data_IF_312290184150
#
_entry.id   IF_312290184150
#
_cell.length_a   1.000
_cell.length_b   1.000
_cell.length_c   1.000
_cell.angle_alpha   90.00
_cell.angle_beta   90.00
_cell.angle_gamma   90.00
#
_symmetry.space_group_name_H-M   'P 1'
#
loop_
_entity.id
_entity.type
_entity.pdbx_description
1 polymer ?
#
# COMPACT_ATOMS: atom_id res chain seq x y z
N UNK A 1 -7.01 -2.92 4.77
CA UNK A 1 -5.66 -3.79 3.47
C UNK A 1 -6.23 -3.35 2.05
N UNK A 2 -5.59 -2.87 1.22
CA UNK A 2 -5.61 -2.70 0.03
C UNK A 2 -4.98 -3.66 -1.32
N UNK A 3 -5.97 -4.53 -1.48
CA UNK A 3 -5.49 -5.59 -2.36
C UNK A 3 -5.31 -5.06 -3.32
N UNK A 4 -4.21 -5.52 -4.71
CA UNK A 4 -4.63 -5.46 -6.02
C UNK A 4 -5.16 -6.95 -6.72
N UNK A 5 -5.81 -6.15 -7.96
CA UNK A 5 -6.98 -7.19 -8.62
C UNK A 5 -6.31 -8.49 -8.49
N UNK A 6 -7.04 -9.22 -8.48
CA UNK A 6 -6.69 -10.88 -7.89
C UNK A 6 -6.37 -11.63 -9.27
N UNK A 7 -5.18 -12.50 -9.91
CA UNK A 7 -5.14 -13.04 -10.70
C UNK A 7 -6.51 -13.99 -10.40
N UNK A 8 -7.07 -14.09 -11.44
CA UNK A 8 -8.26 -15.33 -11.58
C UNK A 8 -9.19 -16.28 -9.85
N UNK A 9 -8.41 -15.62 -8.69
CA UNK A 9 -9.09 -16.77 -7.82
C UNK A 9 -8.53 -15.89 -6.33
N UNK A 10 -9.54 -15.63 -5.27
CA UNK A 10 -9.64 -15.13 -3.80
C UNK A 10 -8.69 -13.67 -3.76
N UNK A 11 -9.39 -13.53 -2.27
CA UNK A 11 -8.44 -12.37 -1.61
C UNK A 11 -6.93 -13.56 -1.28
N UNK A 12 -6.25 -12.81 -1.92
CA UNK A 12 -4.79 -13.82 -2.45
C UNK A 12 -3.88 -13.60 -0.81
N UNK A 13 -3.31 -14.79 -0.64
CA UNK A 13 -2.47 -15.03 0.21
C UNK A 13 -0.86 -13.54 -0.40
N UNK A 14 -0.36 -12.91 1.02
CA UNK A 14 -1.03 -12.93 1.98
C UNK A 14 -1.83 -11.71 3.00
N UNK A 15 -2.78 -11.48 2.15
CA UNK A 15 -3.88 -10.59 2.46
C UNK A 15 -4.59 -11.03 3.46
N UNK A 16 -5.18 -12.44 3.11
CA UNK A 16 -5.84 -13.03 4.44
C UNK A 16 -4.95 -13.23 5.60
N UNK A 17 -3.82 -13.46 5.20
CA UNK A 17 -2.73 -14.05 6.60
C UNK A 17 -2.81 -12.83 7.68
N UNK A 18 -2.39 -11.27 6.61
CA UNK A 18 -2.19 -10.19 7.71
C UNK A 18 -3.14 -9.52 8.29
N UNK A 19 -4.30 -9.90 7.55
CA UNK A 19 -5.98 -9.48 8.10
C UNK A 19 -6.33 -10.77 9.00
N UNK A 20 -5.83 -11.58 9.24
CA UNK A 20 -6.28 -12.43 10.35
C UNK A 20 -5.36 -12.33 11.49
N UNK A 21 -3.88 -12.11 10.76
CA UNK A 21 -3.25 -11.82 12.47
C UNK A 21 -3.14 -10.22 13.03
N UNK A 22 -4.02 -9.27 12.05
CA UNK A 22 -4.00 -8.58 12.87
C UNK A 22 -5.66 -8.11 13.85
N UNK A 23 -6.32 -9.27 13.40
CA UNK A 23 -7.85 -9.54 14.10
C UNK A 23 -7.47 -9.81 15.67
N UNK A 24 -6.28 -11.13 15.27
CA UNK A 24 -5.91 -11.93 16.45
C UNK A 24 -5.27 -10.47 17.96
N UNK A 25 -4.18 -10.04 17.18
CA UNK A 25 -3.61 -9.17 18.03
C UNK A 25 -4.59 -8.00 18.46
N UNK A 26 -5.51 -7.84 18.00
CA UNK A 26 -6.52 -6.27 18.35
C UNK A 26 -7.89 -6.86 18.50
N UNK A 27 -8.52 -6.97 19.66
CA UNK A 27 -9.84 -7.06 19.51
C UNK A 27 -10.44 -5.43 19.25
N UNK A 28 -9.86 -4.74 19.03
CA UNK A 28 -10.43 -3.12 19.39
C UNK A 28 -10.25 -2.13 17.99
N UNK A 29 -9.97 -2.99 16.95
CA UNK A 29 -9.77 -2.25 15.76
C UNK A 29 -10.64 -2.75 14.30
N UNK A 30 -11.35 -2.53 14.03
CA UNK A 30 -12.01 -3.29 12.52
C UNK A 30 -11.28 -3.04 11.58
N UNK A 31 -10.80 -4.41 10.91
CA UNK A 31 -9.93 -5.25 9.56
C UNK A 31 -11.09 -5.18 8.92
N UNK A 32 -10.65 -3.99 7.22
CA UNK A 32 -11.39 -4.53 6.41
C UNK A 32 -10.20 -5.00 5.04
N UNK A 33 -10.78 -5.18 4.11
CA UNK A 33 -10.69 -5.57 2.34
C UNK A 33 -10.74 -5.15 1.43
N UNK A 34 -9.94 -4.22 0.92
CA UNK A 34 -10.43 -3.59 -0.43
C UNK A 34 -9.42 -4.07 -1.62
N UNK A 35 -10.73 -4.93 -2.22
CA UNK A 35 -9.75 -5.35 -3.48
C UNK A 35 -9.99 -4.58 -4.69
N UNK A 36 -9.04 -3.83 -5.51
CA UNK A 36 -9.22 -2.63 -6.22
C UNK A 36 -9.91 -3.54 -7.69
N UNK A 37 -10.96 -2.77 -8.33
CA UNK A 37 -11.71 -3.11 -9.59
C UNK A 37 -10.05 -2.92 -10.53
N UNK A 38 -9.39 -1.83 -10.53
CA UNK A 38 -8.25 -1.64 -11.97
C UNK A 38 -6.95 -1.40 -10.57
N UNK A 39 -6.52 -2.34 -10.28
CA UNK A 39 -5.39 -3.03 -9.74
C UNK A 39 -3.99 -3.00 -10.04
N UNK A 40 -4.90 -4.36 -11.63
CA UNK A 40 -3.08 -4.33 -12.38
C UNK A 40 -2.49 -2.72 -13.00
N UNK A 41 -1.08 -3.32 -13.56
CA UNK A 41 -0.57 -2.80 -14.54
C UNK A 41 0.14 -1.54 -13.65
N UNK A 42 0.05 -0.40 -14.31
CA UNK A 42 0.57 1.06 -13.66
C UNK A 42 0.03 2.10 -13.81
N UNK A 43 -0.26 3.61 -13.35
CA UNK A 43 -1.18 4.34 -13.96
C UNK A 43 -0.45 4.90 -15.28
N UNK A 44 -2.05 5.62 -15.33
CA UNK A 44 -1.73 6.04 -17.15
C UNK A 44 -0.51 7.19 -17.18
N UNK A 45 -0.30 7.50 -16.06
CA UNK A 45 0.24 9.53 -15.43
C UNK A 45 1.76 8.93 -15.12
N UNK A 46 1.79 7.10 -15.15
CA UNK A 46 3.50 6.69 -15.07
C UNK A 46 4.16 7.06 -15.86
N UNK A 47 5.88 7.66 -15.68
CA UNK A 47 7.00 6.91 -16.85
C UNK A 47 7.04 5.62 -17.13
N UNK A 48 6.78 4.79 -16.55
CA UNK A 48 7.20 3.18 -17.18
C UNK A 48 5.86 2.83 -18.18
N UNK A 49 4.62 3.95 -17.73
CA UNK A 49 3.64 3.28 -18.63
C UNK A 49 3.71 2.46 -20.15
N UNK A 50 4.73 3.42 -21.03
CA UNK A 50 4.88 2.96 -22.30
C UNK A 50 4.99 1.50 -22.07
N UNK A 51 5.71 1.13 -21.31
CA UNK A 51 6.75 -0.02 -21.58
C UNK A 51 5.63 -1.29 -20.42
N UNK A 52 4.41 -0.86 -19.95
CA UNK A 52 3.42 -2.28 -19.79
C UNK A 52 2.29 -2.26 -20.51
N UNK A 53 2.60 -3.29 -21.51
CA UNK A 53 1.31 -3.90 -21.79
C UNK A 53 -0.20 -4.50 -20.63
N UNK A 54 -1.35 -3.88 -20.92
CA UNK A 54 -2.29 -4.41 -20.63
C UNK A 54 -3.00 -2.59 -19.55
N UNK A 55 -4.51 -3.44 -19.45
CA UNK A 55 -5.37 -2.23 -18.10
C UNK A 55 -3.81 -1.36 -17.33
N UNK A 56 -4.46 -0.28 -17.60
CA UNK A 56 -3.90 0.93 -16.32
C UNK A 56 -4.38 1.18 -15.19
N UNK A 57 -3.65 0.57 -14.19
CA UNK A 57 -3.86 1.21 -12.78
C UNK A 57 -5.30 2.41 -12.32
N UNK A 58 -5.46 2.29 -11.57
CA UNK A 58 -6.44 3.32 -11.12
C UNK A 58 -7.37 3.16 -9.98
N UNK A 59 -8.45 4.15 -9.29
CA UNK A 59 -9.38 4.05 -8.17
C UNK A 59 -10.47 4.78 -8.62
N UNK A 60 -11.41 3.93 -8.14
CA UNK A 60 -12.74 4.68 -8.26
C UNK A 60 -13.12 5.77 -7.70
N UNK A 61 -13.67 6.94 -7.51
CA UNK A 61 -14.41 7.40 -6.44
C UNK A 61 -14.85 6.61 -5.03
N UNK A 62 -15.65 5.72 -5.00
CA UNK A 62 -15.93 4.79 -4.35
C UNK A 62 -15.15 4.12 -3.77
N UNK A 63 -14.26 3.68 -4.24
CA UNK A 63 -12.80 3.34 -3.78
C UNK A 63 -12.22 4.08 -2.96
N UNK A 64 -11.73 5.55 -3.41
CA UNK A 64 -11.78 6.33 -2.65
C UNK A 64 -12.08 6.85 -1.05
N UNK A 65 -13.41 6.59 -1.43
CA UNK A 65 -14.16 6.97 -0.01
C UNK A 65 -13.94 5.93 1.19
N UNK A 66 -13.96 4.54 0.22
CA UNK A 66 -13.85 3.28 1.05
C UNK A 66 -12.41 3.23 2.14
N UNK A 67 -11.29 4.03 1.37
CA UNK A 67 -10.32 3.77 2.07
C UNK A 67 -10.11 4.89 2.73
N UNK A 68 -10.25 6.26 2.49
CA UNK A 68 -9.96 6.84 3.22
C UNK A 68 -11.32 7.52 4.67
N UNK A 69 -12.10 6.13 4.49
CA UNK A 69 -12.73 6.40 6.09
C UNK A 69 -12.15 5.64 7.01
N UNK A 70 -11.06 4.86 6.88
CA UNK A 70 -9.96 4.56 7.84
C UNK A 70 -8.55 4.95 8.31
N UNK A 71 -8.64 4.83 9.63
CA UNK A 71 -7.23 5.52 10.02
C UNK A 71 -5.72 5.35 9.27
N UNK A 72 -5.79 3.92 8.55
CA UNK A 72 -4.84 3.50 8.13
C UNK A 72 -5.02 2.70 7.05
N UNK A 73 -3.90 2.39 6.26
CA UNK A 73 -4.17 2.04 4.70
C UNK A 73 -2.75 0.98 4.88
N UNK A 74 -2.86 -0.51 4.66
CA UNK A 74 -2.04 -1.00 4.48
C UNK A 74 -1.88 -1.34 2.73
N UNK A 75 -0.96 -1.36 2.41
CA UNK A 75 -0.43 -1.03 0.68
C UNK A 75 0.05 -1.74 -0.07
N UNK A 76 -0.57 -3.49 -0.41
CA UNK A 76 0.78 -4.64 -0.38
C UNK A 76 0.50 -4.74 -1.88
N UNK A 77 1.66 -4.81 -2.73
CA UNK A 77 2.42 -4.75 -3.91
C UNK A 77 2.99 -5.86 -3.81
N UNK A 78 3.75 -5.92 -5.44
CA UNK A 78 4.56 -7.28 -6.08
C UNK A 78 5.80 -6.80 -6.07
N UNK A 79 6.53 -7.28 -7.11
CA UNK A 79 8.47 -7.63 -7.02
C UNK A 79 8.55 -6.44 -8.19
N UNK A 80 8.03 -5.52 -8.66
CA UNK A 80 8.33 -4.75 -9.49
C UNK A 80 8.83 -3.43 -9.06
N UNK A 81 9.70 -2.82 -8.67
CA UNK A 81 9.95 -1.57 -7.89
C UNK A 81 9.00 -0.23 -8.43
N UNK A 82 9.11 -0.08 -9.84
CA UNK A 82 8.98 1.30 -10.05
C UNK A 82 7.01 1.14 -10.13
N UNK A 83 7.18 -0.11 -10.44
CA UNK A 83 4.98 -0.39 -10.37
C UNK A 83 4.93 -0.22 -8.63
N UNK A 84 5.57 -0.76 -7.87
CA UNK A 84 5.07 -0.20 -6.18
C UNK A 84 5.36 1.25 -6.00
N UNK A 85 6.34 1.71 -6.31
CA UNK A 85 6.53 3.47 -6.22
C UNK A 85 5.70 4.31 -6.94
N UNK A 86 4.88 3.83 -8.05
CA UNK A 86 4.07 4.64 -8.86
C UNK A 86 2.60 4.20 -8.34
N UNK A 87 2.47 3.21 -8.10
CA UNK A 87 1.06 3.04 -7.22
C UNK A 87 0.90 3.62 -6.20
N UNK A 88 1.58 3.49 -5.28
CA UNK A 88 1.91 3.99 -3.79
C UNK A 88 1.59 5.50 -4.50
N UNK A 89 2.49 6.18 -5.00
CA UNK A 89 1.80 7.58 -5.42
C UNK A 89 0.86 7.74 -5.74
N UNK A 90 0.36 7.05 -6.91
CA UNK A 90 -1.30 7.49 -7.25
C UNK A 90 -1.79 7.13 -6.04
N UNK A 91 -2.00 6.13 -5.45
CA UNK A 91 -3.10 6.48 -4.42
C UNK A 91 -2.92 7.14 -3.52
N UNK A 92 -1.77 7.61 -3.28
CA UNK A 92 -2.13 8.86 -1.70
C UNK A 92 -2.18 10.37 -2.54
N UNK A 93 -1.98 10.33 -3.83
CA UNK A 93 -2.50 11.26 -4.28
C UNK A 93 -4.09 11.69 -4.09
N UNK A 94 -4.68 10.75 -4.53
CA UNK A 94 -5.83 10.75 -4.56
C UNK A 94 -6.71 10.64 -3.10
N UNK A 95 -6.24 9.81 -2.12
CA UNK A 95 -6.60 9.52 -0.44
C UNK A 95 -5.39 10.17 0.48
N UNK A 96 -5.88 10.64 1.21
CA UNK A 96 -5.57 11.71 2.13
C UNK A 96 -5.77 10.45 3.24
N UNK A 97 -4.56 9.26 3.64
CA UNK A 97 -4.28 8.57 4.53
C UNK A 97 -2.82 8.59 5.00
N UNK A 98 -3.09 8.08 6.08
CA UNK A 98 -1.78 7.52 6.26
C UNK A 98 -1.75 5.50 6.08
N UNK A 99 -0.16 5.31 5.30
CA UNK A 99 -0.28 4.39 5.10
C UNK A 99 0.86 3.42 5.21
N UNK A 100 0.56 2.22 5.15
CA UNK A 100 2.18 0.93 5.63
C UNK A 100 2.02 0.51 4.12
N UNK A 101 3.15 0.50 3.81
CA UNK A 101 3.65 0.11 2.02
C UNK A 101 4.01 -1.33 2.44
N UNK A 102 3.45 -2.32 2.23
CA UNK A 102 3.96 -3.97 2.14
C UNK A 102 4.20 -4.36 0.69
N UNK A 103 5.50 -4.65 0.58
CA UNK A 103 5.74 -5.25 -0.71
C UNK A 103 6.74 -6.02 -0.30
N UNK A 104 7.19 -7.10 -2.25
CA UNK A 104 7.94 -8.12 -2.20
C UNK A 104 8.71 -7.24 -2.29
N UNK A 105 9.23 -6.44 -3.68
CA UNK A 105 10.46 -6.08 -3.74
C UNK A 105 11.52 -4.71 -2.46
N UNK A 106 12.19 -5.07 -2.31
CA UNK A 106 12.90 -3.91 -1.31
C UNK A 106 12.78 -2.14 -2.30
N UNK A 107 12.19 -1.46 -1.29
CA UNK A 107 11.81 -0.12 -1.28
C UNK A 107 12.09 0.48 -0.26
N UNK A 108 12.90 1.71 -0.14
CA UNK A 108 12.81 2.58 0.77
C UNK A 108 12.08 4.02 0.57
N UNK A 109 12.31 4.98 1.51
CA UNK A 109 11.85 6.30 1.72
C UNK A 109 11.88 7.07 0.69
N UNK A 110 13.38 6.98 0.55
CA UNK A 110 13.76 7.90 -0.90
C UNK A 110 13.49 7.68 -2.21
N UNK A 111 13.28 6.61 -2.21
CA UNK A 111 12.40 5.59 -3.76
C UNK A 111 11.31 6.35 -3.57
N UNK A 112 10.32 6.50 -2.68
CA UNK A 112 8.79 7.07 -2.84
C UNK A 112 9.05 8.72 -2.81
N UNK A 113 9.82 9.35 -2.14
CA UNK A 113 10.51 10.77 -1.94
C UNK A 113 10.34 11.28 -3.42
N UNK A 114 11.17 10.64 -4.20
CA UNK A 114 11.49 10.76 -5.46
C UNK A 114 10.18 11.14 -6.59
N UNK A 115 9.25 10.19 -5.97
CA UNK A 115 8.03 10.64 -6.77
C UNK A 115 6.93 11.85 -6.10
N UNK A 116 7.54 12.19 -5.21
CA UNK A 116 6.84 13.40 -4.58
C UNK A 116 5.67 12.47 -3.07
N UNK A 117 5.73 11.79 -3.41
CA UNK A 117 5.17 11.26 -2.02
C UNK A 117 5.72 11.51 -0.86
N UNK A 118 4.76 11.84 0.22
CA UNK A 118 5.20 12.27 1.65
C UNK A 118 5.52 11.30 2.18
N UNK A 119 6.45 11.24 3.24
CA UNK A 119 6.91 9.78 4.24
C UNK A 119 7.13 10.48 5.22
N UNK A 120 7.00 9.66 6.46
CA UNK A 120 7.48 9.83 7.72
C UNK A 120 8.76 10.21 8.14
N UNK A 121 9.75 9.67 7.27
CA UNK A 121 11.48 9.64 7.16
C UNK A 121 11.90 10.53 5.79
N UNK A 122 11.76 10.35 5.00
CA UNK A 122 12.37 11.80 3.96
C UNK A 122 10.87 12.47 2.76
N UNK A 123 11.26 13.59 3.46
CA UNK A 123 9.72 14.53 2.64
C UNK A 123 10.51 15.33 1.44
N UNK A 124 9.50 15.09 0.08
CA UNK A 124 9.82 15.40 -1.22
C UNK A 124 9.51 17.17 -0.89
N UNK A 125 10.96 17.71 -1.91
CA UNK A 125 10.61 19.20 -1.62
C UNK A 125 8.95 19.74 -1.80
N UNK A 126 8.90 20.92 -1.22
CA UNK A 126 7.67 21.34 -1.26
C UNK A 126 6.80 21.63 -2.64
N UNK A 127 7.97 21.75 -3.60
CA UNK A 127 7.04 21.98 -4.94
C UNK A 127 6.92 21.10 -5.67
N UNK A 128 7.79 19.75 -4.97
CA UNK A 128 7.32 18.51 -5.58
C UNK A 128 6.54 17.54 -5.05
N UNK A 129 6.05 17.73 -3.96
CA UNK A 129 4.88 17.22 -3.20
C UNK A 129 3.62 17.10 -4.30
N UNK A 130 3.20 15.62 -4.40
CA UNK A 130 2.25 15.19 -5.03
C UNK A 130 1.07 14.48 -4.40
N UNK A 131 1.45 14.39 -3.48
CA UNK A 131 0.47 13.29 -2.07
C UNK A 131 -0.35 13.83 -1.21
N UNK A 132 -1.67 13.56 -1.25
CA UNK A 132 -2.19 14.02 -0.30
C UNK A 132 -1.99 13.31 1.23
N UNK A 133 -1.89 11.80 1.14
CA UNK A 133 -1.74 11.10 1.84
C UNK A 133 -0.44 10.75 2.31
N UNK A 134 0.25 9.90 3.43
CA UNK A 134 1.49 10.03 3.95
C UNK A 134 1.70 8.43 3.87
N UNK A 135 3.09 7.98 3.64
CA UNK A 135 3.69 6.83 3.79
C UNK A 135 4.71 6.72 5.63
N UNK A 136 3.63 5.87 6.55
CA UNK A 136 4.29 6.20 7.97
C UNK A 136 5.44 5.11 8.29
N UNK A 137 5.18 3.13 7.33
CA UNK A 137 6.20 2.54 7.28
C UNK A 137 6.63 1.60 6.40
N UNK A 138 7.53 1.22 6.08
CA UNK A 138 7.62 -0.32 5.12
C UNK A 138 8.18 -1.27 5.61
N UNK A 139 7.25 -2.23 4.99
CA UNK A 139 8.09 -4.08 5.21
C UNK A 139 7.85 -4.23 3.81
N UNK A 140 9.14 -4.55 3.97
CA UNK A 140 9.56 -5.67 2.26
C UNK A 140 9.63 -6.77 2.92
N UNK A 141 9.72 -7.71 1.20
CA UNK A 141 9.84 -9.29 1.63
C UNK A 141 8.54 -10.21 1.78
N UNK A 142 8.05 -9.79 1.39
CA UNK A 142 6.26 -9.96 2.18
C UNK A 142 5.61 -10.27 0.32
N UNK A 143 6.00 -11.69 -0.08
CA UNK A 143 5.63 -12.12 -1.73
C UNK A 143 4.49 -12.54 -1.15
N UNK A 144 3.61 -12.27 -3.09
CA UNK A 144 2.22 -12.20 -3.52
C UNK A 144 1.82 -13.69 -3.63
N UNK A 145 0.81 -14.33 -3.55
CA UNK A 145 0.61 -15.92 -3.45
C UNK A 145 1.26 -16.81 -1.90
N UNK A 146 1.96 -16.30 -1.56
CA UNK A 146 2.87 -17.11 -0.54
C UNK A 146 2.46 -16.44 1.18
N UNK A 147 2.53 -18.20 2.25
CA UNK A 147 2.03 -17.17 3.56
C UNK A 147 3.45 -16.69 4.30
N UNK A 148 3.02 -15.25 4.43
CA UNK A 148 4.85 -14.69 5.32
C UNK A 148 5.44 -15.83 5.98
N UNK A 149 6.61 -15.49 6.31
CA UNK A 149 7.74 -15.91 7.27
C UNK A 149 7.19 -14.92 8.70
N UNK A 150 6.97 -16.03 10.02
CA UNK A 150 6.52 -15.67 11.06
C UNK A 150 6.80 -13.96 11.60
N UNK A 151 8.17 -14.09 10.69
CA UNK A 151 8.91 -12.60 11.26
C UNK A 151 8.32 -11.42 10.56
N UNK A 152 8.27 -11.44 9.47
CA UNK A 152 7.48 -10.82 8.29
C UNK A 152 6.24 -10.54 8.55
N UNK A 153 4.78 -11.31 8.99
CA UNK A 153 3.59 -11.01 9.57
C UNK A 153 3.95 -9.89 10.77
N UNK A 154 4.97 -10.57 12.17
CA UNK A 154 5.34 -9.94 12.75
C UNK A 154 5.51 -8.29 13.06
N UNK A 155 6.26 -8.32 11.73
CA UNK A 155 6.73 -6.86 11.18
C UNK A 155 5.67 -5.82 10.47
N UNK A 156 5.22 -6.36 9.81
CA UNK A 156 3.59 -5.72 9.52
C UNK A 156 2.37 -5.65 10.76
N UNK A 157 2.28 -6.96 11.41
CA UNK A 157 1.49 -6.06 12.57
C UNK A 157 2.41 -5.13 14.09
N UNK A 158 3.15 -5.46 13.36
CA UNK A 158 4.34 -3.94 14.75
C UNK A 158 3.92 -2.69 14.04
N UNK A 159 3.87 -2.29 12.87
CA UNK A 159 3.91 -1.16 11.97
C UNK A 159 2.71 -1.15 12.17
N UNK A 160 1.47 -1.51 11.84
CA UNK A 160 0.28 -1.31 12.18
C UNK A 160 0.01 -0.63 13.67
N UNK A 161 0.95 -1.35 14.49
CA UNK A 161 0.89 -0.87 15.87
C UNK A 161 0.84 0.73 16.46
N UNK A 162 2.24 0.80 15.33
CA UNK A 162 3.10 1.90 15.69
C UNK A 162 2.01 2.95 15.00
N UNK A 163 1.84 3.18 13.80
CA UNK A 163 0.76 4.00 13.21
C UNK A 163 -0.60 4.41 14.22
N UNK A 164 -1.03 3.19 15.04
CA UNK A 164 -2.04 3.58 15.23
C UNK A 164 -1.89 4.19 16.56
N UNK A 165 -0.91 4.11 17.14
CA UNK A 165 -0.88 4.69 18.96
C UNK A 165 -0.30 5.89 18.21
N UNK A 166 0.54 6.35 17.51
CA UNK A 166 0.30 7.67 17.03
C UNK A 166 -0.34 8.84 16.61
N UNK A 167 -1.62 8.21 16.59
CA UNK A 167 -2.50 9.14 15.86
C UNK A 167 -3.54 9.70 17.49
N UNK A 168 -2.66 9.27 18.36
CA UNK A 168 -3.14 9.89 19.84
C UNK A 168 -2.23 10.71 20.25
#
# INVERSE_FOLDING_TARGET
MVGMSPGRRHVTKPVCDITSGLRREGAEFSVTTLVLNAGSGVPADSPVAGHVLGAYFGLTPKEIAQIEQHKVAILHHGNVRSHVVQKVRFILEHCNIRAIVVSQVPIDYEDLAKEGVKTAVVMPPPDKVRTKGTVMEIVSGVTRGQTPPREKLAEVIHAVMRVLKSSN
#
